data_IF_436974137947
#
_entry.id   IF_436974137947
#
_cell.length_a   1.000
_cell.length_b   1.000
_cell.length_c   1.000
_cell.angle_alpha   90.00
_cell.angle_beta   90.00
_cell.angle_gamma   90.00
#
_symmetry.space_group_name_H-M   'P 1'
#
loop_
_entity.id
_entity.type
_entity.pdbx_description
1 polymer ?
#
# COMPACT_ATOMS: atom_id res chain seq x y z
N UNK A 1 3.74 -2.00 -19.91
CA UNK A 1 4.54 -2.41 -19.05
C UNK A 1 3.67 -3.14 -18.33
N UNK A 2 3.63 -4.34 -18.61
CA UNK A 2 2.51 -5.21 -17.66
C UNK A 2 3.10 -5.34 -15.97
N UNK A 3 2.50 -4.83 -14.79
CA UNK A 3 2.70 -4.53 -13.95
C UNK A 3 1.77 -6.29 -13.34
N UNK A 4 1.80 -7.25 -12.94
CA UNK A 4 1.91 -8.50 -12.33
C UNK A 4 2.11 -8.69 -10.74
N UNK A 5 0.65 -8.10 -10.77
CA UNK A 5 0.61 -8.41 -8.92
C UNK A 5 -0.34 -8.87 -8.49
N UNK A 6 -0.14 -9.89 -6.89
CA UNK A 6 -1.39 -10.11 -6.69
C UNK A 6 -1.88 -9.55 -5.86
N UNK A 7 -3.27 -9.82 -5.39
CA UNK A 7 -4.38 -8.43 -5.22
C UNK A 7 -4.56 -8.75 -3.39
N UNK A 8 -4.00 -9.54 -2.95
CA UNK A 8 -3.44 -10.14 -1.68
C UNK A 8 -2.01 -9.10 -0.94
N UNK A 9 -0.77 -9.42 -2.07
CA UNK A 9 0.25 -9.15 -1.82
C UNK A 9 -0.28 -7.34 -1.78
N UNK A 10 -0.83 -6.92 -2.69
CA UNK A 10 -0.83 -5.30 -2.85
C UNK A 10 -1.53 -4.69 -1.22
N UNK A 11 -2.44 -5.10 -1.33
CA UNK A 11 -3.62 -4.81 -0.12
C UNK A 11 -2.46 -4.62 1.60
N UNK A 12 -1.60 -5.93 1.13
CA UNK A 12 -1.23 -6.20 2.45
C UNK A 12 -0.22 -4.97 2.49
N UNK A 13 0.71 -5.05 1.29
CA UNK A 13 1.77 -3.75 1.74
C UNK A 13 1.20 -2.39 1.50
N UNK A 14 0.34 -2.00 0.81
CA UNK A 14 -0.68 -1.22 1.52
C UNK A 14 -0.55 -0.70 2.95
N UNK A 15 -1.45 -1.77 3.44
CA UNK A 15 -1.89 -2.00 4.82
C UNK A 15 -0.17 -1.52 5.80
N UNK A 16 0.55 -2.66 5.67
CA UNK A 16 2.08 -2.24 6.17
C UNK A 16 2.31 -0.82 6.55
N UNK A 17 2.75 -0.44 4.89
CA UNK A 17 3.23 0.84 4.35
C UNK A 17 2.52 2.04 5.09
N UNK A 18 1.25 2.13 5.36
CA UNK A 18 0.00 2.62 5.76
C UNK A 18 0.47 2.99 7.70
N UNK A 19 0.97 1.86 8.13
CA UNK A 19 1.04 1.97 9.45
C UNK A 19 2.97 2.31 9.79
N UNK A 20 3.51 2.00 8.59
CA UNK A 20 5.08 2.52 8.75
C UNK A 20 5.25 3.90 8.92
N UNK A 21 4.11 4.22 7.63
CA UNK A 21 3.85 5.88 7.19
C UNK A 21 3.53 6.62 9.03
N UNK A 22 2.42 6.08 9.38
CA UNK A 22 1.70 5.95 10.81
C UNK A 22 3.10 6.30 12.07
N UNK A 23 3.97 5.08 12.02
CA UNK A 23 5.16 5.20 12.90
C UNK A 23 6.00 6.36 12.77
N UNK A 24 6.26 6.74 11.59
CA UNK A 24 7.43 7.53 11.06
C UNK A 24 6.97 9.07 11.58
N UNK A 25 6.03 9.56 11.64
CA UNK A 25 5.05 11.02 12.20
C UNK A 25 5.55 10.89 14.19
N UNK A 26 5.32 9.11 14.69
CA UNK A 26 5.60 9.44 15.96
C UNK A 26 7.24 9.51 16.01
N UNK A 27 7.42 8.98 15.36
CA UNK A 27 9.20 9.61 15.74
C UNK A 27 9.79 10.63 15.19
N UNK A 28 8.91 11.23 14.58
CA UNK A 28 9.51 12.82 14.19
C UNK A 28 9.00 13.96 15.36
N UNK A 29 7.54 13.09 15.70
CA UNK A 29 7.25 13.61 17.10
C UNK A 29 8.09 14.33 18.24
N UNK A 30 8.32 12.57 18.43
CA UNK A 30 10.00 12.41 19.33
C UNK A 30 10.63 13.64 19.17
N UNK A 31 11.01 14.07 18.41
CA UNK A 31 12.45 14.80 17.80
C UNK A 31 12.07 16.16 17.88
N UNK A 32 10.47 16.66 18.23
CA UNK A 32 10.28 18.03 17.96
C UNK A 32 8.95 18.52 16.76
N UNK A 33 9.27 17.57 16.08
CA UNK A 33 8.42 18.12 14.36
C UNK A 33 7.08 17.47 14.84
N UNK A 34 6.40 18.23 14.97
CA UNK A 34 4.65 18.33 15.13
C UNK A 34 3.83 18.29 14.16
N UNK A 35 3.66 17.05 13.01
CA UNK A 35 2.88 16.80 12.35
C UNK A 35 1.01 16.75 12.37
N UNK A 36 0.69 17.57 11.44
CA UNK A 36 -1.05 17.04 12.12
C UNK A 36 -1.78 15.88 11.36
N UNK A 37 -2.43 15.19 12.15
CA UNK A 37 -2.65 14.22 11.56
C UNK A 37 -3.76 14.04 10.14
N UNK A 38 -4.87 14.76 10.30
CA UNK A 38 -5.42 14.60 9.33
C UNK A 38 -4.62 14.94 7.50
N UNK A 39 -4.36 15.68 7.77
CA UNK A 39 -3.60 15.70 5.96
C UNK A 39 -2.63 14.65 5.80
N UNK A 40 -1.99 14.15 6.77
CA UNK A 40 -1.22 13.07 6.97
C UNK A 40 -2.09 11.97 6.11
N UNK A 41 -3.39 11.77 7.03
CA UNK A 41 -4.17 10.34 6.48
C UNK A 41 -4.63 10.49 5.33
N UNK A 42 -4.90 11.80 4.87
CA UNK A 42 -5.48 12.25 3.46
C UNK A 42 -4.73 11.81 2.40
N UNK A 43 -3.13 12.42 2.50
CA UNK A 43 -2.10 11.79 1.60
C UNK A 43 -1.99 10.00 1.31
N UNK A 44 -2.43 9.40 2.54
CA UNK A 44 -1.64 7.96 2.42
C UNK A 44 -2.85 7.22 2.03
N UNK A 45 -4.75 7.80 2.23
CA UNK A 45 -5.28 7.41 1.49
C UNK A 45 -5.13 7.62 -0.27
N UNK A 46 -4.88 8.89 -0.25
CA UNK A 46 -4.76 9.76 -1.71
C UNK A 46 -3.88 8.36 -2.59
N UNK A 47 -2.64 8.44 -1.66
CA UNK A 47 -1.52 7.50 -2.36
C UNK A 47 -2.18 6.22 -2.13
N UNK A 48 -2.67 5.39 -1.59
CA UNK A 48 -3.16 3.94 -1.26
C UNK A 48 -4.33 4.06 -2.74
N UNK A 49 -4.81 4.90 -3.10
CA UNK A 49 -6.15 5.14 -4.19
C UNK A 49 -5.46 4.93 -5.32
N UNK A 50 -4.64 6.08 -5.46
CA UNK A 50 -3.60 5.53 -6.40
C UNK A 50 -3.01 4.42 -7.11
N UNK A 51 -2.35 4.15 -5.98
CA UNK A 51 -1.79 2.87 -6.41
C UNK A 51 -2.94 1.84 -6.86
N UNK A 52 -3.85 1.33 -5.96
CA UNK A 52 -4.71 0.43 -6.80
C UNK A 52 -5.22 0.96 -7.81
N UNK A 53 -5.40 2.08 -7.84
CA UNK A 53 -5.89 3.06 -9.43
C UNK A 53 -4.91 2.44 -10.52
N UNK A 54 -3.79 2.79 -10.33
CA UNK A 54 -2.51 2.21 -11.17
C UNK A 54 -2.66 1.33 -11.61
N UNK A 55 -2.18 0.01 -10.83
CA UNK A 55 -2.61 -1.31 -10.93
C UNK A 55 -4.26 -1.68 -11.89
N UNK A 56 -4.90 -1.18 -11.28
CA UNK A 56 -6.11 -1.82 -11.72
C UNK A 56 -6.18 -1.28 -13.58
N UNK A 57 -5.95 -0.10 -13.59
CA UNK A 57 -5.44 0.34 -15.31
C UNK A 57 -4.49 -0.49 -16.23
N UNK A 58 -3.56 -0.35 -15.27
CA UNK A 58 -2.33 -1.21 -16.12
C UNK A 58 -1.85 -2.53 -16.09
N UNK A 59 -2.70 -3.18 -15.23
CA UNK A 59 -2.25 -4.72 -15.41
C UNK A 59 -3.33 -5.84 -14.42
N UNK A 60 -3.84 -7.13 -15.04
CA UNK A 60 -4.94 -7.78 -14.29
C UNK A 60 -4.76 -8.27 -13.23
N UNK A 61 -5.44 -8.14 -12.18
CA UNK A 61 -5.18 -8.93 -10.99
C UNK A 61 -4.85 -10.25 -11.16
N UNK A 62 -3.55 -10.85 -10.92
CA UNK A 62 -3.38 -12.60 -10.71
C UNK A 62 -4.84 -12.84 -9.97
N UNK A 63 -5.31 -13.88 -10.06
CA UNK A 63 -6.62 -14.20 -9.57
C UNK A 63 -6.64 -15.60 -9.85
N UNK A 64 -5.35 -16.31 -10.22
CA UNK A 64 -5.31 -17.68 -10.21
C UNK A 64 -4.10 -17.92 -8.91
N UNK A 65 -4.39 -19.20 -8.42
CA UNK A 65 -3.87 -19.86 -7.62
C UNK A 65 -2.56 -20.54 -8.08
N UNK A 66 -1.54 -20.04 -8.11
CA UNK A 66 -0.41 -21.48 -8.78
C UNK A 66 -1.14 -22.81 -8.32
N UNK A 67 -1.81 -23.82 -9.41
CA UNK A 67 -2.03 -24.78 -8.85
C UNK A 67 -0.65 -25.92 -8.26
N UNK A 68 -0.72 -25.74 -6.91
CA UNK A 68 -0.40 -27.26 -6.16
C UNK A 68 -0.39 -28.31 -7.17
N UNK A 69 0.40 -28.45 -7.90
CA UNK A 69 0.19 -29.96 -8.75
C UNK A 69 1.38 -30.33 -8.09
N UNK A 70 0.65 -31.82 -7.58
CA UNK A 70 1.34 -32.65 -7.08
C UNK A 70 1.87 -33.51 -7.49
N UNK A 71 3.26 -33.55 -7.39
CA UNK A 71 4.36 -34.18 -8.48
C UNK A 71 4.58 -35.50 -8.15
#
# INVERSE_FOLDING_TARGET
>A
MNVDISRGGLLVTLAVFGVIVYEFRTVLDFVGVELPLIPYMAAVFVLAGLAVWFVTLNGGWRTEPEGDDPA
#
